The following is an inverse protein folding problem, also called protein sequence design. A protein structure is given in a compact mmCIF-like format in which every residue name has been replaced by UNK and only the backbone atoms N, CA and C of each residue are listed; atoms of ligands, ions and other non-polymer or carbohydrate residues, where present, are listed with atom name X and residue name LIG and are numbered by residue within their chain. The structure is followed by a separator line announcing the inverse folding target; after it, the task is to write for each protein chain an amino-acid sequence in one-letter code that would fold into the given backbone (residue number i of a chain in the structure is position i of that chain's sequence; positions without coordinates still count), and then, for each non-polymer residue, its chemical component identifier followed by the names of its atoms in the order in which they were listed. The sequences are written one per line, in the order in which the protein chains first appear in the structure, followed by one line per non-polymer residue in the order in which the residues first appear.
data_IF_304538314245
#
_entry.id   IF_304538314245
#
_cell.length_a   1.000
_cell.length_b   1.000
_cell.length_c   1.000
_cell.angle_alpha   90.00
_cell.angle_beta   90.00
_cell.angle_gamma   90.00
#
_symmetry.space_group_name_H-M   'P 1'
#
loop_
_entity.id
_entity.type
_entity.pdbx_description
1 polymer ?
#
# COMPACT_ATOMS: atom_id res chain seq x y z
N UNK A 1 -12.69 -18.34 3.59
CA UNK A 1 -13.37 -17.44 4.79
C UNK A 1 -14.65 -17.56 4.70
N UNK A 2 -15.15 -16.72 6.14
CA UNK A 2 -16.23 -16.08 5.91
C UNK A 2 -16.41 -14.78 5.15
N UNK A 3 -16.99 -14.49 5.02
CA UNK A 3 -17.32 -12.68 4.11
C UNK A 3 -16.99 -11.74 5.31
N UNK A 4 -17.66 -11.69 6.33
CA UNK A 4 -17.93 -10.69 7.29
C UNK A 4 -16.48 -10.75 8.06
N UNK A 5 -15.40 -12.07 7.89
CA UNK A 5 -14.31 -11.67 8.27
C UNK A 5 -13.33 -11.04 7.15
N UNK A 6 -13.49 -11.29 5.69
CA UNK A 6 -12.92 -10.56 4.99
C UNK A 6 -12.72 -9.03 4.56
N UNK A 7 -14.41 -8.92 5.34
CA UNK A 7 -14.67 -7.44 5.27
C UNK A 7 -14.09 -6.79 5.98
N UNK A 8 -13.99 -7.29 7.42
CA UNK A 8 -13.73 -6.27 8.33
C UNK A 8 -11.52 -6.22 8.46
N UNK A 9 -11.72 -7.57 8.02
CA UNK A 9 -9.85 -7.37 7.39
C UNK A 9 -9.43 -6.58 6.39
N UNK A 10 -10.24 -6.40 5.42
CA UNK A 10 -10.05 -5.59 4.31
C UNK A 10 -9.65 -4.05 4.93
N UNK A 11 -11.38 -3.90 5.67
CA UNK A 11 -11.16 -2.57 6.03
C UNK A 11 -10.59 -1.98 7.39
N UNK A 12 -10.00 -2.97 8.05
CA UNK A 12 -8.54 -2.51 8.91
C UNK A 12 -7.30 -2.32 8.05
N UNK A 13 -7.13 -3.23 7.13
CA UNK A 13 -5.87 -3.03 6.37
C UNK A 13 -6.28 -1.73 5.92
N UNK A 14 -7.17 -1.11 5.22
CA UNK A 14 -7.12 0.08 4.80
C UNK A 14 -7.30 1.28 5.83
N UNK A 15 -7.56 1.34 7.02
CA UNK A 15 -7.14 1.96 7.83
C UNK A 15 -5.60 1.87 8.25
N UNK A 16 -4.55 0.71 8.17
CA UNK A 16 -3.57 0.93 8.55
C UNK A 16 -2.77 1.12 7.00
N UNK A 17 -3.38 0.94 6.28
CA UNK A 17 -2.60 1.85 4.51
C UNK A 17 -2.60 2.95 4.52
N UNK A 18 -3.93 3.33 5.08
CA UNK A 18 -3.84 5.14 5.10
C UNK A 18 -2.93 5.90 6.02
N UNK A 19 -2.63 5.38 7.23
CA UNK A 19 -1.77 5.81 8.56
C UNK A 19 -0.23 5.38 8.20
N UNK A 20 -0.01 4.60 7.89
CA UNK A 20 1.32 3.65 7.21
C UNK A 20 1.42 4.88 5.95
N UNK A 21 0.47 5.06 4.94
CA UNK A 21 1.00 6.01 3.64
C UNK A 21 1.43 7.27 4.21
N UNK A 22 0.42 8.17 5.03
CA UNK A 22 1.02 9.25 5.36
C UNK A 22 2.15 9.41 6.09
N UNK A 23 2.04 8.22 6.81
CA UNK A 23 3.65 8.18 7.80
C UNK A 23 5.33 8.01 7.17
N UNK A 24 5.32 7.22 6.28
CA UNK A 24 6.39 6.86 5.46
C UNK A 24 6.40 7.87 4.25
N UNK A 25 5.20 8.17 3.38
CA UNK A 25 5.50 9.24 2.34
C UNK A 25 5.11 10.81 2.68
N UNK A 26 4.13 10.86 3.61
CA UNK A 26 3.92 11.84 3.92
C UNK A 26 5.25 12.76 5.05
N UNK A 27 5.75 11.75 5.28
CA UNK A 27 6.51 12.66 6.74
C UNK A 27 7.70 11.79 6.78
N UNK A 28 8.39 10.56 6.71
CA UNK A 28 9.72 10.10 6.65
C UNK A 28 10.28 10.32 5.47
N UNK A 29 9.93 10.31 4.32
CA UNK A 29 10.13 10.29 2.80
C UNK A 29 9.86 11.72 2.05
N UNK A 30 9.33 12.43 2.92
CA UNK A 30 8.86 13.91 1.83
C UNK A 30 9.80 14.53 1.65
N UNK A 31 11.06 14.87 2.48
CA UNK A 31 12.10 16.01 1.93
C UNK A 31 12.79 14.92 0.84
N UNK A 32 12.54 13.67 1.03
CA UNK A 32 13.71 12.85 0.27
C UNK A 32 13.07 13.02 -1.35
N UNK A 33 11.71 12.45 -1.44
CA UNK A 33 10.46 12.99 -3.16
C UNK A 33 10.81 14.30 -3.57
N UNK A 34 10.78 15.37 -2.62
CA UNK A 34 10.95 16.68 -3.14
C UNK A 34 12.28 16.46 -3.65
N UNK A 35 13.05 16.12 -3.06
CA UNK A 35 14.51 16.19 -4.14
C UNK A 35 14.52 15.23 -5.08
N UNK A 36 13.60 14.24 -5.41
CA UNK A 36 13.96 13.25 -6.10
C UNK A 36 12.43 13.72 -7.71
N UNK A 37 11.40 14.36 -7.17
CA UNK A 37 11.15 15.18 -8.24
C UNK A 37 11.04 15.24 -9.29
N UNK A 38 10.27 14.37 -10.45
CA UNK A 38 10.82 15.04 -11.63
C UNK A 38 10.43 16.37 -11.97
N UNK A 39 10.74 17.26 -13.23
CA UNK A 39 10.17 18.42 -14.00
C UNK A 39 8.87 18.56 -14.16
N UNK A 40 8.03 17.47 -14.13
CA UNK A 40 6.38 17.72 -14.30
C UNK A 40 5.87 17.43 -13.18
N UNK A 41 6.26 17.27 -12.01
CA UNK A 41 5.77 16.87 -10.58
C UNK A 41 4.49 18.13 -9.84
N UNK A 42 5.30 19.23 -10.20
CA UNK A 42 4.71 20.06 -9.31
C UNK A 42 3.63 20.71 -10.01
N UNK A 43 3.43 20.63 -11.60
CA UNK A 43 2.15 20.56 -12.27
C UNK A 43 0.97 19.30 -12.05
N UNK A 44 1.65 18.15 -11.73
CA UNK A 44 0.79 17.32 -11.48
C UNK A 44 0.43 16.82 -9.70
N UNK A 45 1.15 16.99 -9.29
CA UNK A 45 0.69 17.28 -7.53
C UNK A 45 -0.05 17.26 -7.45
N UNK A 46 -1.37 17.25 -6.37
CA UNK A 46 -2.29 17.97 -5.35
C UNK A 46 -1.51 18.59 -4.50
N UNK A 47 -1.39 19.56 -3.62
CA UNK A 47 -1.19 20.12 -2.71
C UNK A 47 -2.13 20.08 -1.76
N UNK A 48 -1.83 19.54 -0.57
CA UNK A 48 -2.61 19.68 1.04
C UNK A 48 -4.40 20.31 1.06
N UNK A 49 -4.24 21.73 0.62
CA UNK A 49 -5.44 22.13 0.25
C UNK A 49 -6.39 21.70 -0.96
N UNK A 50 -5.71 21.66 -2.20
CA UNK A 50 -6.51 20.55 -3.13
C UNK A 50 -6.62 19.04 -2.79
N UNK A 51 -6.25 18.34 -2.20
CA UNK A 51 -6.37 17.34 -1.67
C UNK A 51 -7.56 16.47 -2.44
N UNK A 52 -8.03 15.19 -2.83
CA UNK A 52 -9.38 14.83 -2.68
C UNK A 52 -9.49 13.30 -2.02
N UNK A 53 -10.31 13.97 -0.45
CA UNK A 53 -9.76 13.21 0.45
C UNK A 53 -10.73 11.99 0.25
N UNK A 54 -12.19 11.95 -0.65
CA UNK A 54 -12.76 10.93 -0.71
C UNK A 54 -11.57 9.63 -1.51
N UNK A 55 -11.19 10.40 -2.96
CA UNK A 55 -10.59 8.92 -3.57
C UNK A 55 -9.58 8.39 -2.99
N UNK A 56 -8.51 9.72 -2.05
CA UNK A 56 -7.50 9.03 -0.98
C UNK A 56 -8.36 8.12 -0.26
N UNK A 57 -8.83 8.02 0.56
CA UNK A 57 -9.73 7.38 1.70
C UNK A 57 -9.98 5.83 0.89
N UNK A 58 -10.71 5.98 -0.10
CA UNK A 58 -11.57 4.76 -1.05
C UNK A 58 -10.25 3.89 -1.44
N UNK A 59 -9.16 4.78 -2.20
CA UNK A 59 -8.25 3.85 -2.84
C UNK A 59 -6.70 3.13 -1.69
N UNK A 60 -6.86 3.80 -0.26
CA UNK A 60 -6.10 2.79 0.83
C UNK A 60 -7.13 1.67 1.38
N UNK A 61 -8.49 1.96 0.90
CA UNK A 61 -9.37 0.76 1.43
C UNK A 61 -9.42 -0.40 0.60
N UNK A 62 -9.87 0.52 -1.06
CA UNK A 62 -9.31 -0.86 -1.96
C UNK A 62 -7.57 -1.70 -1.82
N UNK A 63 -6.89 -0.46 -1.02
CA UNK A 63 -5.58 -1.30 -0.63
C UNK A 63 -5.76 -2.33 0.31
N UNK A 64 -6.06 -2.37 1.48
CA UNK A 64 -6.55 -3.49 2.32
C UNK A 64 -7.49 -4.84 1.68
N UNK A 65 -8.58 -3.89 1.02
CA UNK A 65 -9.38 -5.05 0.70
C UNK A 65 -8.54 -6.06 -0.24
N UNK A 66 -7.93 -5.41 -1.44
CA UNK A 66 -6.97 -6.46 -2.42
C UNK A 66 -6.07 -7.48 -1.76
N UNK A 67 -5.24 -7.54 -0.41
CA UNK A 67 -4.56 -8.32 0.54
C UNK A 67 -5.98 -9.18 0.94
N UNK A 68 -6.82 -8.67 1.41
CA UNK A 68 -7.97 -9.37 2.56
C UNK A 68 -8.75 -10.41 1.48
N UNK A 69 -9.35 -9.92 -0.22
CA UNK A 69 -9.42 -10.91 -1.06
C UNK A 69 -8.72 -11.92 -1.04
N UNK A 70 -7.20 -11.76 -1.44
CA UNK A 70 -6.65 -12.73 -2.08
C UNK A 70 -6.05 -13.61 -0.81
N UNK A 71 -5.97 -12.91 0.29
CA UNK A 71 -5.59 -13.65 2.01
C UNK A 71 -6.83 -15.06 2.31
N UNK A 72 -8.11 -14.11 2.17
CA UNK A 72 -9.15 -15.27 2.75
C UNK A 72 -10.03 -15.64 1.57
N UNK A 73 -10.32 -15.39 0.36
CA UNK A 73 -10.72 -16.45 -0.82
C UNK A 73 -9.49 -17.34 -1.40
N UNK A 74 -8.16 -16.47 -1.47
CA UNK A 74 -7.62 -17.79 -2.63
C UNK A 74 -6.82 -18.20 -1.96
N UNK A 75 -5.48 -17.44 -1.13
CA UNK A 75 -4.08 -17.98 0.10
C UNK A 75 -4.71 -18.83 1.03
N UNK A 76 -5.63 -18.40 1.70
CA UNK A 76 -5.89 -18.75 2.85
C UNK A 76 -5.08 -18.31 4.22
N UNK A 77 -4.61 -17.36 4.00
CA UNK A 77 -3.75 -16.55 5.07
C UNK A 77 -4.31 -16.85 6.02
N UNK A 78 -3.94 -16.47 7.81
CA UNK A 78 -4.41 -16.70 8.57
C UNK A 78 -3.69 -15.80 9.71
N UNK A 79 -1.91 -15.55 9.27
CA UNK A 79 -1.56 -15.23 10.46
C UNK A 79 -0.60 -14.05 10.26
N UNK A 80 0.23 -12.98 10.55
CA UNK A 80 0.80 -11.60 10.38
C UNK A 80 2.04 -12.28 9.91
N UNK A 81 2.72 -13.37 10.26
CA UNK A 81 3.92 -13.80 9.60
C UNK A 81 3.43 -14.22 8.38
N UNK A 82 2.78 -15.21 7.91
CA UNK A 82 2.06 -15.64 6.20
C UNK A 82 1.71 -14.28 5.91
N UNK A 83 0.69 -13.19 6.43
CA UNK A 83 0.41 -11.94 5.54
C UNK A 83 1.36 -10.78 5.38
N UNK A 84 2.17 -10.85 5.91
CA UNK A 84 3.31 -10.07 5.94
C UNK A 84 4.24 -10.58 4.74
N UNK A 85 4.98 -11.80 4.28
CA UNK A 85 5.70 -12.34 3.49
C UNK A 85 4.83 -12.07 2.16
N UNK A 86 3.37 -12.39 2.26
CA UNK A 86 2.57 -12.48 1.41
C UNK A 86 2.65 -10.43 0.75
N UNK A 87 1.87 -10.15 1.47
CA UNK A 87 2.06 -8.70 1.29
C UNK A 87 3.15 -7.93 0.55
N UNK A 88 4.41 -8.10 1.05
CA UNK A 88 5.96 -7.81 1.01
C UNK A 88 5.73 -8.41 -1.03
N UNK A 89 5.52 -9.22 -1.48
CA UNK A 89 5.72 -9.85 -2.25
C UNK A 89 4.77 -9.10 -3.54
N UNK A 90 3.59 -9.24 -2.74
CA UNK A 90 2.07 -8.19 -3.72
C UNK A 90 2.43 -7.00 -4.13
N UNK A 91 2.84 -6.85 -2.81
CA UNK A 91 3.27 -4.62 -2.77
C UNK A 91 4.34 -4.32 -3.98
N UNK A 92 5.51 -5.14 -3.21
CA UNK A 92 6.83 -4.95 -4.68
C UNK A 92 6.32 -5.18 -6.05
N UNK A 93 5.45 -6.47 -6.37
CA UNK A 93 5.01 -6.66 -7.81
C UNK A 93 3.95 -5.37 -8.15
N UNK A 94 3.53 -5.29 -7.51
CA UNK A 94 2.52 -3.56 -7.86
C UNK A 94 3.17 -2.58 -8.08
N UNK A 95 4.24 -2.32 -7.23
CA UNK A 95 5.05 -1.08 -6.88
C UNK A 95 5.94 -0.85 -8.18
N UNK A 96 6.99 -2.66 -8.80
CA UNK A 96 7.12 -2.77 -9.87
C UNK A 96 7.01 -2.34 -10.94
N UNK A 97 5.35 -2.84 -11.36
CA UNK A 97 4.40 -2.43 -11.98
C UNK A 97 4.38 -1.35 -12.85
N UNK A 98 3.55 -0.42 -11.82
CA UNK A 98 3.89 0.93 -11.73
C UNK A 98 4.52 2.10 -11.81
N UNK A 99 5.38 1.42 -10.89
CA UNK A 99 6.96 3.26 -10.83
C UNK A 99 7.76 2.43 -12.29
N UNK A 100 8.15 0.96 -12.61
CA UNK A 100 8.59 1.13 -14.27
C UNK A 100 7.73 1.74 -15.29
N UNK A 101 6.86 1.22 -15.53
CA UNK A 101 5.61 2.12 -16.23
C UNK A 101 5.63 3.55 -15.91
N UNK A 102 5.43 3.81 -15.51
CA UNK A 102 5.73 5.54 -14.62
C UNK A 102 6.92 6.21 -14.89
N UNK A 103 7.75 5.64 -14.99
CA UNK A 103 8.93 5.91 -15.48
C UNK A 103 9.16 5.99 -16.59
N UNK A 104 8.83 4.83 -17.17
CA UNK A 104 9.28 4.48 -18.70
C UNK A 104 7.96 5.68 -19.79
N UNK A 105 7.09 6.29 -19.15
CA UNK A 105 6.02 7.05 -19.68
C UNK A 105 5.89 8.77 -19.01
N UNK A 106 6.29 9.12 -18.31
CA UNK A 106 6.24 9.98 -17.31
C UNK A 106 7.88 10.95 -17.45
N UNK A 107 7.37 12.29 -16.63
CA UNK A 107 8.79 13.02 -16.36
C UNK A 107 8.83 13.30 -14.02
N UNK A 108 7.60 12.40 -13.32
CA UNK A 108 7.17 12.70 -12.64
C UNK A 108 8.30 12.25 -11.27
N UNK A 109 9.10 11.74 -11.69
CA UNK A 109 10.49 11.62 -10.87
C UNK A 109 11.08 10.44 -11.19
N UNK A 110 12.51 10.79 -10.48
CA UNK A 110 13.92 10.53 -11.47
C UNK A 110 13.81 8.78 -10.83
N UNK A 111 14.65 8.33 -11.40
CA UNK A 111 14.96 6.48 -11.03
C UNK A 111 14.96 6.59 -9.92
N UNK A 112 15.79 7.00 -8.98
CA UNK A 112 16.42 6.63 -7.71
C UNK A 112 15.16 6.89 -6.75
N UNK A 113 14.18 8.22 -7.09
CA UNK A 113 13.00 7.88 -6.70
C UNK A 113 12.20 6.69 -6.77
N UNK A 114 12.08 6.25 -7.93
CA UNK A 114 11.11 5.03 -8.32
C UNK A 114 11.89 3.99 -7.30
N UNK A 115 12.82 3.46 -7.37
CA UNK A 115 13.57 2.68 -6.95
C UNK A 115 13.47 2.37 -5.20
N UNK A 116 13.12 3.64 -4.46
CA UNK A 116 12.97 3.69 -3.09
C UNK A 116 11.98 4.07 -2.67
N UNK A 117 10.68 4.50 -4.05
CA UNK A 117 9.31 3.67 -4.14
C UNK A 117 9.18 2.38 -3.60
N UNK A 118 9.21 1.63 -4.84
CA UNK A 118 9.31 0.21 -4.99
C UNK A 118 9.60 -0.81 -3.41
N UNK A 119 10.64 -0.74 -2.96
CA UNK A 119 11.53 -0.61 -1.78
C UNK A 119 10.39 -0.22 -0.44
N UNK A 120 9.68 0.78 -0.68
CA UNK A 120 8.95 1.70 0.71
C UNK A 120 7.95 0.97 0.28
N UNK A 121 7.16 0.48 -0.81
CA UNK A 121 5.81 0.31 -1.18
C UNK A 121 5.94 -1.28 -0.07
N UNK A 122 7.26 -2.22 -1.21
CA UNK A 122 7.01 -3.36 -0.05
C UNK A 122 6.94 -3.60 1.22
N UNK A 123 7.96 -2.80 1.89
CA UNK A 123 8.06 -2.75 3.08
C UNK A 123 6.48 -2.42 3.61
N UNK A 124 5.93 -1.48 3.66
CA UNK A 124 4.60 -0.52 3.65
C UNK A 124 3.71 -2.16 3.56
N UNK A 125 3.87 -3.08 2.37
CA UNK A 125 3.08 -3.64 2.08
C UNK A 125 2.68 -4.78 2.99
N UNK A 126 3.89 -5.10 3.35
CA UNK A 126 4.01 -6.44 4.37
C UNK A 126 3.51 -5.86 5.44
N UNK A 127 3.15 -5.04 6.23
CA UNK A 127 2.53 -4.49 7.18
C UNK A 127 1.70 -4.44 6.96
N UNK A 128 0.96 -4.06 6.24
CA UNK A 128 -0.74 -4.00 5.76
C UNK A 128 -0.89 -5.29 5.64
N UNK A 129 -0.38 -5.87 5.03
CA UNK A 129 -0.61 -7.79 4.93
C UNK A 129 -0.51 -8.31 6.79
N UNK A 130 0.56 -8.20 6.94
CA UNK A 130 0.48 -8.88 8.32
C UNK A 130 -0.21 -8.68 9.32
N UNK A 131 -0.86 -7.00 9.09
CA UNK A 131 -2.49 -6.75 10.06
C UNK A 131 -3.87 -7.61 9.21
N UNK A 132 -3.81 -7.73 8.17
CA UNK A 132 -5.22 -8.16 7.44
C UNK A 132 -5.17 -9.39 7.65
N UNK A 133 -3.47 -10.31 7.41
CA UNK A 133 -3.57 -11.65 8.03
C UNK A 133 -3.51 -11.97 9.16
N UNK A 134 -3.27 -11.55 9.90
CA UNK A 134 -3.60 -11.29 11.42
C UNK A 134 -5.14 -11.38 11.72
N UNK A 135 -5.86 -10.23 11.34
CA UNK A 135 -7.14 -10.13 11.20
C UNK A 135 -7.97 -11.20 10.52
N UNK A 136 -7.43 -11.46 9.70
CA UNK A 136 -8.12 -12.72 9.10
C UNK A 136 -8.15 -14.25 10.03
N UNK A 137 -7.36 -14.11 11.10
CA UNK A 137 -7.01 -15.44 11.73
C UNK A 137 -7.26 -14.81 13.26
N UNK A 138 -7.90 -13.95 13.81
CA UNK A 138 -7.99 -13.17 15.40
C UNK A 138 -9.08 -13.98 16.26
N UNK A 139 -9.70 -14.71 15.16
CA UNK A 139 -10.78 -15.83 16.01
C UNK A 139 -10.82 -17.29 15.67
N UNK A 140 -9.42 -18.03 14.97
CA UNK A 140 -8.94 -19.10 15.11
C UNK A 140 -7.98 -19.24 15.67
N UNK A 141 -8.26 -19.60 16.76
CA UNK A 141 -7.21 -20.27 18.06
C UNK A 141 -7.60 -21.66 17.42
N UNK A 142 -6.28 -22.15 17.53
CA UNK A 142 -6.42 -23.84 17.69
C UNK A 142 -6.72 -24.05 19.08
#
# INVERSE_FOLDING_TARGET
MNTNKILLAGLVGGVAAFLLGWLVWGILLSGFYANNAGPAAEAAMRGDKDMLWIPLILGNLAWGYFFAVIFGRWANISTFVTGAKAGAVLGLLVALFYDLMNLGTTYLMTTTGAIVDIIASALVSAIIGGVVGWMLGRNGGK
#
